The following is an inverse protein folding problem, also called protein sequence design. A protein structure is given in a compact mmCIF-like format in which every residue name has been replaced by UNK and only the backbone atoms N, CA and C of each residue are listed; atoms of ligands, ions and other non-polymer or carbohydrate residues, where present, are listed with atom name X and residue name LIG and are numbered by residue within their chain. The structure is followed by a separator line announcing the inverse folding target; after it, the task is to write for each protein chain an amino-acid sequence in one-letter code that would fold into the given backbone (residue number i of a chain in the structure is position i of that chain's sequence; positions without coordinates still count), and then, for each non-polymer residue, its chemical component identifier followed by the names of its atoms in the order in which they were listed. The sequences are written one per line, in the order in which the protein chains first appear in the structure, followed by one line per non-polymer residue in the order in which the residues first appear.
data_IF_664600469460
#
_entry.id   IF_664600469460
#
_cell.length_a   1.000
_cell.length_b   1.000
_cell.length_c   1.000
_cell.angle_alpha   90.00
_cell.angle_beta   90.00
_cell.angle_gamma   90.00
#
_symmetry.space_group_name_H-M   'P 1'
#
loop_
_entity.id
_entity.type
_entity.pdbx_description
1 polymer ?
#
# COMPACT_ATOMS: atom_id res chain seq x y z
N UNK A 1 -2.29 21.27 -13.49
CA UNK A 1 -2.96 19.73 -12.90
C UNK A 1 -1.18 19.06 -12.46
N UNK A 2 -1.24 19.67 -10.93
CA UNK A 2 0.56 19.61 -10.46
C UNK A 2 0.19 18.18 -9.40
N UNK A 3 1.23 17.26 -9.97
CA UNK A 3 1.16 16.01 -9.80
C UNK A 3 2.49 16.39 -8.46
N UNK A 4 1.87 15.82 -7.34
CA UNK A 4 2.31 15.70 -6.11
C UNK A 4 3.28 14.23 -6.35
N UNK A 5 4.72 14.93 -6.16
CA UNK A 5 5.03 13.53 -5.89
C UNK A 5 5.64 14.00 -4.31
N UNK A 6 5.72 12.73 -4.37
CA UNK A 6 6.65 11.62 -2.67
C UNK A 6 7.52 10.85 -3.53
N UNK A 7 9.44 11.39 -3.19
CA UNK A 7 10.41 10.28 -3.96
C UNK A 7 10.49 9.80 -4.75
N UNK A 8 10.50 10.56 -5.86
CA UNK A 8 10.95 10.21 -7.10
C UNK A 8 10.89 8.78 -8.03
N UNK A 9 9.65 7.87 -7.33
CA UNK A 9 9.03 7.28 -7.89
C UNK A 9 7.12 7.35 -7.57
N UNK A 10 6.83 7.85 -8.74
CA UNK A 10 5.08 8.34 -8.70
C UNK A 10 4.34 7.10 -7.48
N UNK A 11 3.73 7.65 -6.25
CA UNK A 11 2.87 7.30 -6.01
C UNK A 11 2.01 6.68 -6.98
N UNK A 12 1.61 5.21 -7.57
CA UNK A 12 0.76 4.67 -8.60
C UNK A 12 -0.74 4.60 -8.22
N UNK A 13 -1.54 5.46 -8.25
CA UNK A 13 -2.73 5.43 -8.15
C UNK A 13 -3.33 4.04 -8.93
N UNK A 14 -4.37 3.44 -8.54
CA UNK A 14 -5.09 2.16 -8.44
C UNK A 14 -5.14 2.02 -10.26
N UNK A 15 -5.24 2.84 -10.74
CA UNK A 15 -5.11 3.18 -13.11
C UNK A 15 -3.81 3.23 -13.66
N UNK A 16 -2.91 3.86 -12.64
CA UNK A 16 -1.41 3.45 -13.07
C UNK A 16 -1.00 2.37 -12.65
N UNK A 17 -1.55 1.78 -11.57
CA UNK A 17 -1.20 -0.11 -11.34
C UNK A 17 -1.68 -0.61 -12.48
N UNK A 18 -3.03 -0.85 -12.84
CA UNK A 18 -3.46 -1.48 -14.09
C UNK A 18 -2.90 -1.05 -15.13
N UNK A 19 -1.75 0.30 -15.54
CA UNK A 19 -1.85 0.22 -16.87
C UNK A 19 -0.01 -0.67 -17.02
N UNK A 20 0.65 -0.76 -15.98
CA UNK A 20 1.85 -1.49 -15.66
C UNK A 20 1.83 -3.05 -16.30
N UNK A 21 2.08 -3.33 -17.33
CA UNK A 21 1.81 -4.75 -17.73
C UNK A 21 2.47 -5.69 -16.27
N UNK A 22 4.08 -4.87 -16.79
CA UNK A 22 4.82 -6.23 -15.58
C UNK A 22 3.72 -6.17 -14.08
N UNK A 23 3.44 -5.17 -13.42
CA UNK A 23 2.05 -5.12 -12.14
C UNK A 23 1.16 -6.33 -12.56
N UNK A 24 0.32 -6.29 -13.77
CA UNK A 24 -0.92 -7.11 -14.36
C UNK A 24 -0.28 -8.84 -14.33
N UNK A 25 1.33 -8.71 -15.04
CA UNK A 25 1.50 -9.73 -15.47
C UNK A 25 1.95 -10.68 -13.96
N UNK A 26 2.32 -10.38 -12.54
CA UNK A 26 2.97 -10.65 -12.14
C UNK A 26 1.52 -11.05 -11.15
N UNK A 27 0.19 -10.01 -11.00
CA UNK A 27 -0.46 -10.18 -9.99
C UNK A 27 -1.80 -11.09 -10.97
N UNK A 28 -1.25 -11.48 -12.01
CA UNK A 28 -2.46 -12.77 -12.68
C UNK A 28 -1.57 -14.25 -12.73
N UNK A 29 -0.33 -14.50 -11.59
CA UNK A 29 0.19 -15.39 -11.76
C UNK A 29 -0.42 -16.61 -11.27
N UNK A 30 -1.81 -16.53 -10.54
CA UNK A 30 -2.93 -17.36 -9.96
C UNK A 30 -3.03 -18.39 -11.30
N UNK A 31 -3.27 -17.74 -12.30
CA UNK A 31 -3.71 -17.94 -13.74
C UNK A 31 -3.29 -19.39 -14.10
N UNK A 32 -2.32 -19.52 -13.74
CA UNK A 32 -0.84 -20.93 -13.90
C UNK A 32 -1.62 -21.91 -13.52
N UNK A 33 -2.44 -21.67 -11.90
CA UNK A 33 -3.16 -23.38 -11.58
C UNK A 33 -3.78 -23.81 -12.21
N UNK A 34 -5.21 -22.79 -13.27
CA UNK A 34 -6.30 -23.84 -14.15
C UNK A 34 -5.53 -23.79 -15.34
N UNK A 35 -4.21 -23.05 -15.49
CA UNK A 35 -3.81 -23.58 -17.13
C UNK A 35 -2.37 -24.66 -16.99
N UNK A 36 -2.17 -24.73 -15.99
CA UNK A 36 -0.61 -26.34 -15.74
C UNK A 36 -1.35 -27.62 -14.94
N UNK A 37 -2.78 -27.11 -14.47
CA UNK A 37 -3.63 -28.13 -13.61
C UNK A 37 -4.10 -29.14 -14.10
N UNK A 38 -4.08 -29.00 -15.15
CA UNK A 38 -4.98 -30.30 -16.33
C UNK A 38 -6.35 -30.99 -15.27
N UNK A 39 -7.34 -30.16 -15.32
CA UNK A 39 -8.68 -30.49 -14.98
C UNK A 39 -8.77 -31.18 -13.51
N UNK A 40 -8.04 -31.17 -12.86
CA UNK A 40 -8.32 -31.61 -10.95
C UNK A 40 -7.50 -30.44 -10.17
N UNK A 41 -6.59 -29.64 -10.80
CA UNK A 41 -5.87 -28.78 -9.94
C UNK A 41 -6.87 -27.47 -10.42
N UNK A 42 -7.73 -27.26 -11.64
CA UNK A 42 -8.22 -26.24 -11.85
C UNK A 42 -8.68 -25.10 -10.74
N UNK A 43 -9.46 -25.97 -9.99
CA UNK A 43 -9.96 -25.15 -9.04
C UNK A 43 -8.72 -24.43 -7.73
N UNK A 44 -7.69 -24.75 -7.64
CA UNK A 44 -6.46 -24.17 -7.12
C UNK A 44 -6.11 -22.81 -6.81
N UNK A 45 -6.68 -22.22 -8.23
CA UNK A 45 -6.11 -20.87 -8.73
C UNK A 45 -7.60 -20.01 -8.11
N UNK A 46 -9.01 -20.43 -8.03
CA UNK A 46 -9.66 -20.01 -7.77
C UNK A 46 -9.95 -20.17 -5.85
N UNK A 47 -9.73 -21.17 -5.77
CA UNK A 47 -9.43 -21.01 -4.36
C UNK A 47 -8.62 -19.84 -3.69
N UNK A 48 -7.11 -19.30 -4.18
CA UNK A 48 -6.45 -18.94 -4.04
C UNK A 48 -6.59 -17.34 -3.75
N UNK A 49 -7.49 -16.97 -5.05
CA UNK A 49 -7.90 -15.92 -5.20
C UNK A 49 -9.53 -15.58 -4.06
N UNK A 50 -10.19 -16.83 -4.02
CA UNK A 50 -11.37 -16.79 -2.73
C UNK A 50 -10.96 -16.48 -1.53
N UNK A 51 -9.88 -16.71 -1.06
CA UNK A 51 -9.34 -16.72 0.20
C UNK A 51 -8.47 -15.37 0.09
N UNK A 52 -8.16 -15.32 -0.38
CA UNK A 52 -7.27 -13.93 -0.60
C UNK A 52 -8.24 -12.27 -0.58
N UNK A 53 -9.32 -12.58 -1.20
CA UNK A 53 -10.25 -11.46 -1.88
C UNK A 53 -11.76 -11.69 -0.34
N UNK A 54 -11.80 -12.64 0.00
CA UNK A 54 -12.57 -12.90 1.12
C UNK A 54 -14.15 -12.54 0.27
N UNK A 55 -14.26 -12.85 -1.12
CA UNK A 55 -15.27 -13.20 -2.23
C UNK A 55 -15.79 -14.53 -2.12
N UNK A 56 -17.10 -14.62 -2.11
CA UNK A 56 -17.96 -15.92 -2.02
C UNK A 56 -18.64 -16.57 -3.36
N UNK A 57 -18.58 -15.42 -4.35
CA UNK A 57 -18.78 -15.97 -5.56
C UNK A 57 -17.54 -16.38 -6.13
N UNK A 58 -16.57 -16.38 -5.41
CA UNK A 58 -15.22 -17.45 -6.33
C UNK A 58 -14.56 -18.73 -5.54
N UNK A 59 -15.62 -19.02 -4.30
CA UNK A 59 -15.68 -19.77 -3.13
C UNK A 59 -16.42 -21.27 -4.16
N UNK A 60 -18.12 -20.02 -4.50
CA UNK A 60 -18.72 -21.09 -5.26
C UNK A 60 -17.95 -21.67 -6.91
N UNK A 61 -17.54 -20.09 -7.36
CA UNK A 61 -16.67 -21.39 -8.77
C UNK A 61 -15.47 -21.99 -8.79
N UNK A 62 -14.64 -21.88 -7.38
CA UNK A 62 -14.12 -23.11 -6.71
C UNK A 62 -14.36 -24.39 -6.46
N UNK A 63 -15.25 -24.84 -6.11
CA UNK A 63 -16.57 -25.59 -5.99
C UNK A 63 -17.07 -26.49 -6.95
N UNK A 64 -16.87 -25.34 -8.05
CA UNK A 64 -18.35 -25.81 -9.05
C UNK A 64 -16.77 -26.35 -10.21
N UNK A 65 -15.76 -26.22 -10.40
CA UNK A 65 -14.64 -26.62 -11.08
C UNK A 65 -13.63 -28.42 -9.98
N UNK A 66 -14.03 -28.24 -8.71
CA UNK A 66 -13.72 -29.29 -7.99
C UNK A 66 -14.41 -30.29 -8.14
N UNK A 67 -15.96 -30.06 -8.32
CA UNK A 67 -16.86 -30.93 -8.38
C UNK A 67 -16.38 -31.52 -10.10
N UNK A 68 -16.98 -30.73 -11.29
CA UNK A 68 -16.48 -31.31 -12.25
C UNK A 68 -15.56 -32.10 -12.63
N UNK A 69 -14.13 -31.35 -12.36
CA UNK A 69 -12.47 -32.15 -12.24
C UNK A 69 -12.70 -33.86 -11.85
N UNK A 70 -13.12 -33.70 -10.34
CA UNK A 70 -13.65 -34.76 -9.81
C UNK A 70 -14.65 -35.75 -10.42
N UNK A 71 -15.87 -35.76 -10.47
CA UNK A 71 -16.28 -36.22 -11.37
C UNK A 71 -16.30 -36.33 -13.19
N UNK A 72 -15.36 -35.72 -13.71
CA UNK A 72 -14.73 -36.11 -14.81
C UNK A 72 -13.74 -37.33 -14.45
N UNK A 73 -13.39 -37.24 -13.56
CA UNK A 73 -12.01 -37.72 -13.54
C UNK A 73 -12.42 -39.79 -13.06
N UNK A 74 -13.55 -39.57 -12.05
CA UNK A 74 -14.47 -40.68 -11.57
C UNK A 74 -15.05 -41.59 -13.12
N UNK A 75 -15.80 -40.33 -14.14
CA UNK A 75 -16.57 -41.31 -14.71
C UNK A 75 -15.45 -41.54 -16.04
N UNK A 76 -14.33 -40.85 -16.22
CA UNK A 76 -13.00 -41.41 -17.25
C UNK A 76 -12.75 -42.78 -16.56
N UNK A 77 -11.92 -43.47 -15.14
CA UNK A 77 -11.58 -44.31 -14.75
C UNK A 77 -13.10 -45.14 -14.82
N UNK A 78 -14.35 -45.07 -14.74
CA UNK A 78 -15.32 -45.74 -15.14
C UNK A 78 -15.57 -46.36 -16.61
N UNK A 79 -15.07 -45.89 -17.42
CA UNK A 79 -15.61 -46.08 -18.95
C UNK A 79 -14.59 -46.44 -19.66
N UNK A 80 -14.81 -47.76 -20.19
CA UNK A 80 -14.13 -48.87 -20.29
C UNK A 80 -13.37 -48.21 -21.61
N UNK A 81 -12.66 -47.17 -22.14
CA UNK A 81 -12.20 -46.49 -23.32
C UNK A 81 -12.74 -45.22 -24.29
N UNK A 82 -13.49 -44.38 -23.14
CA UNK A 82 -14.30 -43.08 -23.44
C UNK A 82 -13.86 -42.09 -23.76
N UNK A 83 -13.70 -42.11 -25.08
CA UNK A 83 -12.99 -40.37 -25.81
C UNK A 83 -14.09 -39.50 -25.28
N UNK A 84 -15.24 -39.75 -24.89
CA UNK A 84 -16.05 -38.88 -24.32
C UNK A 84 -16.10 -38.45 -23.08
N UNK A 85 -15.26 -39.45 -21.92
CA UNK A 85 -15.07 -38.89 -20.50
C UNK A 85 -13.93 -38.31 -21.05
N UNK A 86 -13.04 -37.99 -21.53
CA UNK A 86 -11.81 -37.22 -21.81
C UNK A 86 -11.90 -35.96 -22.44
N UNK A 87 -13.57 -35.85 -23.02
CA UNK A 87 -13.64 -34.70 -23.72
C UNK A 87 -14.15 -33.87 -22.60
N UNK A 88 -15.28 -34.30 -22.05
CA UNK A 88 -15.33 -33.39 -20.76
C UNK A 88 -14.52 -33.21 -19.81
N UNK A 89 -13.71 -33.55 -19.34
CA UNK A 89 -12.54 -33.04 -18.54
C UNK A 89 -11.97 -32.12 -19.55
N UNK A 90 -11.34 -32.04 -20.86
CA UNK A 90 -10.74 -31.12 -21.55
C UNK A 90 -11.80 -29.61 -21.76
N UNK A 91 -13.28 -29.84 -22.02
CA UNK A 91 -14.09 -29.17 -21.89
C UNK A 91 -13.91 -28.36 -20.32
N UNK A 92 -13.95 -29.15 -19.61
CA UNK A 92 -14.10 -28.69 -17.94
C UNK A 92 -12.70 -27.77 -17.84
N UNK A 93 -11.59 -28.02 -18.30
CA UNK A 93 -10.49 -27.49 -17.95
C UNK A 93 -10.25 -26.27 -18.91
N UNK A 94 -10.64 -26.48 -20.18
CA UNK A 94 -10.79 -24.74 -21.29
C UNK A 94 -11.53 -24.04 -20.44
N UNK A 95 -12.82 -24.34 -20.16
CA UNK A 95 -14.11 -23.37 -19.57
C UNK A 95 -12.92 -22.41 -18.35
N UNK A 96 -12.59 -24.06 -17.40
CA UNK A 96 -11.94 -23.26 -16.40
C UNK A 96 -10.65 -22.13 -16.77
N UNK A 97 -10.44 -22.26 -17.54
CA UNK A 97 -9.40 -21.38 -18.15
C UNK A 97 -9.69 -20.08 -18.92
N UNK A 98 -10.62 -20.06 -19.38
CA UNK A 98 -11.65 -18.89 -19.98
C UNK A 98 -12.93 -18.34 -18.51
N UNK A 99 -12.72 -18.84 -18.03
CA UNK A 99 -13.27 -18.14 -16.60
C UNK A 99 -12.29 -17.23 -15.65
N UNK A 100 -11.46 -18.10 -15.76
CA UNK A 100 -9.96 -17.04 -15.04
C UNK A 100 -9.77 -16.10 -16.03
N UNK A 101 -9.73 -15.89 -17.24
CA UNK A 101 -9.58 -14.99 -17.86
C UNK A 101 -10.64 -13.88 -17.56
N UNK A 102 -12.05 -14.26 -17.78
CA UNK A 102 -12.83 -13.44 -17.61
C UNK A 102 -12.68 -12.29 -15.89
N UNK A 103 -12.66 -13.26 -14.68
CA UNK A 103 -12.75 -13.10 -13.88
C UNK A 103 -11.07 -12.21 -13.26
N UNK A 104 -10.22 -12.39 -14.09
CA UNK A 104 -8.68 -11.67 -13.47
C UNK A 104 -8.89 -9.99 -14.26
N UNK A 105 -9.69 -9.08 -14.42
CA UNK A 105 -9.26 -7.95 -14.83
C UNK A 105 -10.29 -7.52 -13.98
N UNK A 106 -11.46 -8.18 -12.70
CA UNK A 106 -12.02 -8.17 -11.66
C UNK A 106 -11.51 -8.17 -10.39
N UNK A 107 -10.60 -9.46 -10.06
CA UNK A 107 -9.45 -9.42 -8.94
C UNK A 107 -8.32 -8.21 -9.37
N UNK A 108 -7.75 -7.62 -10.72
CA UNK A 108 -7.12 -6.96 -11.02
C UNK A 108 -7.35 -5.63 -10.11
N UNK A 109 -8.61 -5.03 -10.50
CA UNK A 109 -8.94 -3.87 -9.98
C UNK A 109 -9.12 -4.32 -8.82
N UNK A 110 -9.77 -4.75 -7.95
CA UNK A 110 -9.62 -5.30 -6.48
C UNK A 110 -8.41 -5.42 -6.33
N UNK A 111 -7.50 -5.34 -6.76
CA UNK A 111 -5.90 -5.21 -6.05
C UNK A 111 -5.87 -4.27 -6.24
N UNK A 112 -6.00 -3.62 -7.22
CA UNK A 112 -5.38 -2.11 -7.11
C UNK A 112 -5.76 -1.27 -6.68
N UNK A 113 -6.99 -1.71 -6.14
CA UNK A 113 -7.97 -0.46 -5.20
C UNK A 113 -7.31 -1.03 -4.20
N UNK A 114 -7.08 -2.21 -3.70
CA UNK A 114 -6.99 -2.82 -2.38
C UNK A 114 -5.20 -2.77 -1.93
N UNK A 115 -4.62 -1.64 -1.86
CA UNK A 115 -3.27 -1.58 -1.47
C UNK A 115 -2.89 -1.72 0.20
N UNK A 116 -1.96 -1.72 0.87
CA UNK A 116 -1.48 -1.78 2.18
C UNK A 116 -2.22 -0.60 2.53
N UNK A 117 -3.35 -0.65 3.72
CA UNK A 117 -3.84 0.89 4.74
C UNK A 117 -3.28 1.92 4.59
N UNK A 118 -1.88 1.88 4.78
CA UNK A 118 -1.08 2.97 5.07
C UNK A 118 -0.71 3.35 3.79
N UNK A 119 -0.81 2.47 2.36
CA UNK A 119 -0.55 3.63 1.25
C UNK A 119 -1.70 3.67 0.76
N UNK A 120 -3.35 4.02 1.18
CA UNK A 120 -4.26 4.20 0.77
C UNK A 120 -3.94 5.71 1.27
N UNK A 121 -4.87 6.76 0.58
CA UNK A 121 -5.19 8.06 0.26
C UNK A 121 -4.76 8.54 2.18
N UNK A 122 -3.85 9.36 2.58
CA UNK A 122 -4.20 10.81 3.47
C UNK A 122 -4.48 11.83 2.32
N UNK A 123 -6.14 11.66 2.61
CA UNK A 123 -6.71 12.80 1.71
C UNK A 123 -5.95 14.51 2.45
N UNK A 124 -5.27 14.81 1.51
CA UNK A 124 -4.98 16.45 2.37
C UNK A 124 -5.89 17.00 3.41
N UNK A 125 -5.99 16.75 4.80
CA UNK A 125 -6.83 17.42 5.28
C UNK A 125 -7.98 19.07 4.74
N UNK A 126 -9.17 18.83 4.37
CA UNK A 126 -9.63 19.74 3.89
C UNK A 126 -8.92 21.22 3.64
N UNK A 127 -8.18 21.71 2.98
CA UNK A 127 -7.45 22.92 2.90
C UNK A 127 -8.25 23.61 3.68
N UNK A 128 -8.36 24.50 4.31
CA UNK A 128 -8.53 25.41 5.09
C UNK A 128 -8.93 26.57 3.67
N UNK A 129 -10.63 26.51 3.30
CA UNK A 129 -10.94 27.49 2.54
C UNK A 129 -10.04 28.68 2.28
N UNK A 130 -9.38 28.84 0.97
CA UNK A 130 -8.08 29.70 1.23
C UNK A 130 -8.23 31.15 1.91
N UNK A 131 -7.37 31.92 2.10
CA UNK A 131 -6.98 33.00 2.68
C UNK A 131 -8.57 33.71 2.97
N UNK A 132 -9.39 33.78 4.18
CA UNK A 132 -10.14 34.40 4.75
C UNK A 132 -9.71 35.92 4.76
N UNK A 133 -10.03 36.72 3.63
CA UNK A 133 -9.58 38.22 3.93
C UNK A 133 -9.56 38.58 5.57
N UNK A 134 -8.32 39.05 6.19
CA UNK A 134 -8.03 39.44 7.32
C UNK A 134 -8.25 40.89 6.68
N UNK A 135 -9.28 41.38 6.76
CA UNK A 135 -9.44 42.87 6.15
C UNK A 135 -8.29 43.58 7.50
N UNK A 136 -7.53 44.24 7.26
CA UNK A 136 -6.11 44.82 7.98
C UNK A 136 -6.97 45.83 9.00
N UNK A 137 -7.33 45.67 10.02
CA UNK A 137 -7.16 46.40 11.00
C UNK A 137 -5.85 47.15 11.59
N UNK A 138 -6.00 48.27 11.28
CA UNK A 138 -4.56 49.37 11.72
C UNK A 138 -4.57 49.03 13.10
N UNK A 139 -3.54 48.76 13.72
CA UNK A 139 -2.98 49.04 15.09
C UNK A 139 -2.36 50.40 15.09
N UNK A 140 -2.34 51.61 15.89
CA UNK A 140 -1.75 53.03 15.73
C UNK A 140 -0.78 52.68 16.61
N UNK A 141 0.32 52.99 15.68
CA UNK A 141 1.55 52.96 16.43
C UNK A 141 1.62 54.19 17.43
N UNK A 142 2.47 53.24 18.30
CA UNK A 142 3.19 54.26 20.13
C UNK A 142 4.72 54.15 19.76
N UNK A 143 5.10 55.67 20.07
CA UNK A 143 6.46 55.58 20.43
C UNK A 143 7.61 55.29 21.03
N UNK A 144 8.53 54.20 20.86
CA UNK A 144 10.20 54.55 21.33
C UNK A 144 10.36 53.96 23.22
N UNK A 145 11.26 54.00 23.39
CA UNK A 145 12.61 53.69 22.83
C UNK A 145 13.55 52.78 22.81
N UNK A 146 15.00 52.53 22.26
CA UNK A 146 16.23 51.76 22.32
C UNK A 146 16.33 51.07 23.91
N UNK A 147 17.37 50.29 23.10
CA UNK A 147 18.23 49.21 24.31
C UNK A 147 18.97 47.89 23.67
N UNK A 148 20.51 47.83 22.98
CA UNK A 148 21.24 47.33 22.75
C UNK A 148 21.17 45.44 22.77
N UNK A 149 21.32 44.97 21.73
CA UNK A 149 22.86 43.82 21.83
C UNK A 149 22.47 42.87 22.72
N UNK A 150 22.36 41.89 22.08
CA UNK A 150 22.57 40.17 22.76
C UNK A 150 22.75 39.24 21.88
N UNK A 151 24.33 38.88 21.54
CA UNK A 151 24.57 37.55 21.13
C UNK A 151 23.27 36.44 20.49
N UNK A 152 23.17 36.53 19.42
CA UNK A 152 21.97 35.80 18.77
C UNK A 152 22.77 34.27 18.52
N UNK A 153 22.46 33.55 19.84
CA UNK A 153 22.32 31.77 19.93
C UNK A 153 21.69 31.57 18.36
N UNK A 154 22.08 30.41 17.84
CA UNK A 154 21.55 29.14 16.89
C UNK A 154 20.07 29.48 17.23
N UNK A 155 19.14 29.60 16.49
CA UNK A 155 17.82 29.33 16.94
C UNK A 155 17.48 28.35 17.30
N UNK A 156 16.57 28.80 18.39
CA UNK A 156 16.25 27.51 18.97
C UNK A 156 15.55 26.34 17.86
N UNK A 157 15.33 24.89 17.86
CA UNK A 157 13.93 24.70 16.67
C UNK A 157 12.99 24.98 17.00
N UNK A 158 12.62 25.59 16.04
CA UNK A 158 11.36 26.56 15.75
C UNK A 158 10.16 25.56 16.21
N UNK A 159 9.64 25.89 17.31
CA UNK A 159 8.47 25.25 18.24
C UNK A 159 7.11 25.39 17.38
N UNK A 160 6.72 25.69 16.85
CA UNK A 160 5.59 25.57 16.01
C UNK A 160 5.81 24.84 14.37
N UNK A 161 6.37 23.81 14.20
CA UNK A 161 6.40 22.81 13.21
C UNK A 161 4.96 22.36 13.08
N UNK A 162 3.92 23.19 12.54
CA UNK A 162 2.44 22.48 11.99
C UNK A 162 2.66 21.71 10.62
N UNK A 163 4.09 21.12 10.49
CA UNK A 163 3.68 20.30 9.04
C UNK A 163 4.25 18.84 9.51
N UNK A 164 4.55 18.01 8.50
CA UNK A 164 4.81 16.58 8.94
C UNK A 164 6.30 16.19 9.22
N UNK A 165 6.23 15.47 10.12
CA UNK A 165 7.64 15.44 11.15
C UNK A 165 8.43 14.13 10.08
N UNK A 166 9.67 14.82 10.09
CA UNK A 166 10.07 13.61 9.14
C UNK A 166 10.94 12.24 10.21
N UNK A 167 10.37 11.20 9.69
CA UNK A 167 10.78 9.88 10.23
C UNK A 167 12.37 9.22 10.46
N UNK A 168 13.27 10.14 9.41
CA UNK A 168 14.59 9.74 9.53
C UNK A 168 15.53 11.17 10.63
N UNK A 169 15.02 12.13 10.60
CA UNK A 169 16.01 13.36 11.21
C UNK A 169 15.20 13.64 12.60
N UNK A 170 13.81 13.56 12.62
CA UNK A 170 12.97 13.64 13.85
C UNK A 170 14.01 13.32 15.65
N UNK A 171 14.01 14.47 16.06
CA UNK A 171 14.31 13.41 17.63
C UNK A 171 13.39 13.34 18.80
N UNK A 172 13.94 12.46 19.54
CA UNK A 172 12.81 11.82 20.56
C UNK A 172 12.12 12.59 21.35
N UNK A 173 12.18 14.23 21.21
CA UNK A 173 11.44 15.20 21.82
C UNK A 173 9.94 15.12 20.77
N UNK A 174 10.41 14.90 19.40
CA UNK A 174 9.67 15.23 18.35
C UNK A 174 8.80 13.96 18.16
N UNK A 175 8.96 12.92 17.97
CA UNK A 175 8.64 11.91 18.11
C UNK A 175 7.48 11.76 19.23
N UNK A 176 7.63 11.88 20.11
CA UNK A 176 7.10 12.26 21.43
C UNK A 176 5.53 12.92 21.35
N UNK A 177 5.71 13.87 20.36
CA UNK A 177 4.20 14.67 20.24
C UNK A 177 3.54 13.96 19.31
N UNK A 178 4.11 13.28 18.50
CA UNK A 178 3.38 12.12 17.63
C UNK A 178 1.78 11.95 18.18
N UNK A 179 0.65 12.28 17.12
CA UNK A 179 -0.56 11.19 18.31
C UNK A 179 -0.49 10.06 18.56
N UNK A 180 -0.72 9.38 19.77
CA UNK A 180 -0.46 8.16 20.25
C UNK A 180 0.56 7.50 20.37
N UNK A 181 1.80 8.27 20.04
CA UNK A 181 3.32 8.30 20.59
C UNK A 181 3.46 7.96 22.24
N UNK A 182 3.49 6.73 22.41
CA UNK A 182 4.09 6.57 23.69
C UNK A 182 5.69 6.23 23.92
N UNK A 183 6.31 6.73 25.18
CA UNK A 183 7.43 6.55 24.65
C UNK A 183 8.17 5.15 24.14
N UNK A 184 7.51 3.68 24.53
CA UNK A 184 7.40 2.65 23.51
C UNK A 184 7.96 3.17 22.11
N UNK A 185 6.83 3.62 21.67
CA UNK A 185 6.84 3.88 20.50
C UNK A 185 7.86 4.47 19.45
N UNK A 186 8.30 5.52 20.34
CA UNK A 186 9.77 6.62 20.46
C UNK A 186 10.55 5.96 20.23
N UNK A 187 11.02 4.69 21.45
CA UNK A 187 12.14 4.10 21.21
C UNK A 187 12.29 3.25 20.21
N UNK A 188 11.37 2.47 19.93
CA UNK A 188 10.78 1.79 18.49
C UNK A 188 11.26 2.29 17.31
N UNK A 189 10.97 3.59 16.87
CA UNK A 189 11.49 4.07 16.18
C UNK A 189 12.73 4.62 15.80
N UNK A 190 13.36 4.69 17.03
CA UNK A 190 14.46 4.98 17.14
C UNK A 190 15.62 3.98 17.02
N UNK A 191 15.30 3.02 17.47
CA UNK A 191 15.93 1.62 17.55
C UNK A 191 16.05 1.21 16.12
N UNK A 192 14.57 1.33 15.31
CA UNK A 192 15.06 0.85 13.90
C UNK A 192 15.21 1.34 13.17
N UNK A 193 15.78 3.03 12.86
CA UNK A 193 17.33 3.50 12.27
C UNK A 193 18.21 3.01 12.71
N UNK A 194 18.40 2.75 14.08
CA UNK A 194 19.81 2.03 14.62
C UNK A 194 19.94 0.87 14.22
N UNK A 195 19.19 0.26 13.90
CA UNK A 195 19.23 -1.58 13.29
C UNK A 195 18.90 -1.67 11.67
N UNK A 196 18.60 -0.91 11.37
CA UNK A 196 18.03 -1.11 10.17
C UNK A 196 18.60 0.77 9.05
N UNK A 197 18.88 1.63 9.42
CA UNK A 197 19.72 2.64 8.82
C UNK A 197 18.39 3.33 8.91
N UNK A 198 18.25 4.89 7.94
CA UNK A 198 17.43 5.32 7.64
C UNK A 198 16.19 4.72 7.26
N UNK A 199 15.03 5.13 6.82
CA UNK A 199 13.92 4.30 6.55
C UNK A 199 13.73 5.01 4.77
N UNK A 200 13.41 4.24 3.94
CA UNK A 200 13.73 4.89 2.53
C UNK A 200 12.15 5.27 2.21
N UNK A 201 11.10 4.77 2.88
CA UNK A 201 9.94 5.07 2.55
C UNK A 201 8.78 4.42 3.83
N UNK A 202 7.77 4.93 3.69
CA UNK A 202 7.19 5.11 4.66
C UNK A 202 6.27 2.78 4.76
N UNK A 203 6.65 2.26 3.84
CA UNK A 203 6.73 0.83 4.01
C UNK A 203 8.04 0.24 4.59
N UNK A 204 8.75 1.02 4.91
CA UNK A 204 10.45 0.29 5.17
C UNK A 204 9.89 0.50 6.59
N UNK A 205 9.36 1.67 7.01
CA UNK A 205 9.59 2.48 8.34
C UNK A 205 8.36 1.36 9.01
N UNK A 206 7.14 0.46 8.46
CA UNK A 206 6.71 0.06 9.05
C UNK A 206 7.04 -1.78 9.09
N UNK A 207 7.71 -1.82 8.14
CA UNK A 207 8.33 -3.20 8.30
C UNK A 207 9.90 -3.05 9.28
N UNK A 208 10.23 -2.13 9.54
CA UNK A 208 11.75 -2.54 10.00
C UNK A 208 10.84 -2.39 11.68
N UNK A 209 9.88 -1.06 11.50
CA UNK A 209 9.00 -0.78 13.20
C UNK A 209 8.39 -2.13 13.82
N UNK A 210 7.90 -2.77 12.56
CA UNK A 210 6.66 -4.05 12.59
C UNK A 210 5.30 -3.75 13.77
N UNK A 211 5.26 -2.05 13.60
CA UNK A 211 3.79 -1.37 13.84
C UNK A 211 2.52 -2.08 13.61
N UNK A 212 1.43 -1.78 14.48
CA UNK A 212 0.20 -2.56 14.43
C UNK A 212 -0.86 -1.39 13.43
N UNK A 213 -1.98 -2.14 12.99
CA UNK A 213 -2.64 -1.04 12.21
C UNK A 213 -3.46 0.09 12.80
N UNK A 214 -3.11 0.24 13.93
CA UNK A 214 -4.13 0.91 14.51
C UNK A 214 -2.83 2.16 14.87
N UNK A 215 -1.61 1.67 15.18
CA UNK A 215 -0.32 2.49 15.77
C UNK A 215 0.01 3.43 14.02
N UNK A 216 0.25 2.69 13.02
CA UNK A 216 0.57 3.50 12.16
C UNK A 216 -0.64 4.16 11.49
N UNK A 217 -1.81 4.01 11.22
CA UNK A 217 -3.17 4.85 10.81
C UNK A 217 -3.24 6.07 11.64
N UNK A 218 -2.62 6.29 12.93
CA UNK A 218 -2.75 7.13 13.99
C UNK A 218 -1.36 8.25 13.52
N UNK A 219 -0.41 7.41 13.12
CA UNK A 219 1.22 8.58 12.98
C UNK A 219 1.05 8.91 11.67
N UNK A 220 0.51 8.02 10.51
CA UNK A 220 0.65 8.47 9.28
C UNK A 220 0.69 9.64 8.46
N UNK A 221 -1.04 10.53 8.68
CA UNK A 221 -0.57 11.61 8.39
C UNK A 221 0.21 13.15 9.22
N UNK A 222 0.90 12.34 10.20
CA UNK A 222 1.54 13.17 10.65
C UNK A 222 3.38 13.46 10.46
N UNK A 223 3.55 12.14 9.61
CA UNK A 223 4.68 12.10 9.38
C UNK A 223 5.16 11.97 7.75
N UNK A 224 6.81 11.81 7.59
CA UNK A 224 7.33 11.75 5.95
C UNK A 224 8.51 11.27 6.39
N UNK A 225 9.14 10.63 5.54
CA UNK A 225 10.53 9.61 4.80
C UNK A 225 11.54 10.19 4.28
N UNK A 226 11.57 11.36 4.21
CA UNK A 226 13.12 11.71 3.40
C UNK A 226 13.99 10.86 3.19
N UNK A 227 14.28 10.54 1.97
CA UNK A 227 15.17 9.69 1.61
C UNK A 227 16.87 10.78 2.10
N UNK A 228 17.85 10.30 2.94
CA UNK A 228 19.16 11.21 2.69
C UNK A 228 19.42 11.42 1.09
N UNK A 229 20.30 12.72 1.29
CA UNK A 229 20.62 13.41 0.03
C UNK A 229 21.98 11.76 -0.76
N UNK A 230 21.23 11.69 -2.00
CA UNK A 230 22.41 10.32 -2.30
C UNK A 230 23.78 11.58 -2.44
N UNK A 231 25.02 11.43 -1.97
CA UNK A 231 26.17 11.75 -2.29
C UNK A 231 26.29 10.73 -3.70
N UNK A 232 26.00 11.88 -4.70
CA UNK A 232 26.82 11.57 -6.23
C UNK A 232 28.46 11.54 -5.50
N UNK A 233 28.81 10.19 -6.59
CA UNK A 233 30.23 10.02 -6.83
C UNK A 233 30.98 11.41 -6.47
N UNK A 234 31.89 11.60 -5.34
CA UNK A 234 32.89 12.98 -5.07
C UNK A 234 33.90 12.78 -6.89
N UNK A 235 33.55 14.10 -7.27
CA UNK A 235 34.97 14.26 -8.47
C UNK A 235 36.55 14.38 -8.17
#
# INVERSE_FOLDING_TARGET
MTYGTVHGRPYRTPEQKLMSRAWRWRHSAWLLAPLLGFGVFSAAGFVYIAARAKRPAWWLAAGVYAVLGLTGTVLADASDGGSFAGGILVLTWGASIVHGIVVNPQYLRWRAAHGPWYAQRVEPAPQPAGPVPHAARAWPAGPGPAGSSAWEAPPAPDRDRRGPLDLNTATAQELSRLPGADPWLTHRILSARMAHGPFRDLEDFVRCTGLVREQVERIAPHVVVDPPPRLGPGR
#
